data_IF_371284312413
#
_entry.id   IF_371284312413
#
_cell.length_a   1.000
_cell.length_b   1.000
_cell.length_c   1.000
_cell.angle_alpha   90.00
_cell.angle_beta   90.00
_cell.angle_gamma   90.00
#
_symmetry.space_group_name_H-M   'P 1'
#
loop_
_entity.id
_entity.type
_entity.pdbx_description
1 polymer ?
#
# COMPACT_ATOMS: atom_id res chain seq x y z
N UNK A 1 -10.78 -9.55 2.43
CA UNK A 1 -9.47 -9.01 3.52
C UNK A 1 -8.53 -9.51 3.10
N UNK A 2 -7.80 -8.14 3.60
CA UNK A 2 -6.09 -8.47 3.29
C UNK A 2 -5.51 -9.66 3.14
N UNK A 3 -4.33 -10.40 2.37
CA UNK A 3 -4.07 -11.85 1.95
C UNK A 3 -3.03 -12.24 2.98
N UNK A 4 -2.65 -11.87 3.84
CA UNK A 4 -1.95 -12.07 4.83
C UNK A 4 -0.54 -12.30 4.47
N UNK A 5 -0.25 -12.86 3.36
CA UNK A 5 0.96 -13.26 2.56
C UNK A 5 2.36 -12.13 2.26
N UNK A 6 1.86 -10.62 2.75
CA UNK A 6 2.69 -9.64 2.60
C UNK A 6 2.33 -8.79 3.40
N UNK A 7 3.67 -8.20 4.20
CA UNK A 7 3.89 -7.37 5.63
C UNK A 7 4.80 -6.49 5.31
N UNK A 8 4.74 -5.16 5.43
CA UNK A 8 5.09 -4.09 5.74
C UNK A 8 6.27 -3.81 7.18
N UNK A 9 7.46 -4.02 7.00
CA UNK A 9 8.32 -3.41 8.25
C UNK A 9 8.63 -1.81 7.72
N UNK A 10 7.93 -1.37 8.54
CA UNK A 10 8.16 0.25 8.56
C UNK A 10 9.15 0.66 9.69
N UNK A 11 10.29 1.36 9.39
CA UNK A 11 11.12 2.29 10.38
C UNK A 11 10.65 3.47 10.22
N UNK A 12 9.34 3.88 11.26
CA UNK A 12 8.53 4.92 11.42
C UNK A 12 9.24 6.17 12.38
N UNK A 13 8.93 7.03 11.82
CA UNK A 13 9.30 8.66 12.86
C UNK A 13 10.95 8.40 12.74
N UNK A 14 11.51 9.39 12.90
CA UNK A 14 12.79 10.32 12.61
C UNK A 14 13.83 9.59 12.54
N UNK A 15 13.82 8.77 13.94
CA UNK A 15 14.99 7.88 14.27
C UNK A 15 15.30 6.80 13.28
N UNK A 16 14.45 6.01 12.35
CA UNK A 16 15.03 5.25 11.24
C UNK A 16 15.03 5.66 9.53
N UNK A 17 14.67 6.77 9.43
CA UNK A 17 15.30 7.36 8.49
C UNK A 17 14.31 6.86 7.11
N UNK A 18 12.73 7.02 7.48
CA UNK A 18 11.50 6.39 7.10
C UNK A 18 12.29 4.74 6.11
N UNK A 19 12.44 4.14 6.51
CA UNK A 19 13.23 3.11 5.26
C UNK A 19 11.55 1.78 5.47
N UNK A 20 11.28 1.32 4.31
CA UNK A 20 9.88 0.40 4.44
C UNK A 20 10.46 -0.51 3.90
N UNK A 21 10.66 -2.02 4.08
CA UNK A 21 10.68 -3.12 3.25
C UNK A 21 9.64 -4.00 3.92
N UNK A 22 9.33 -4.47 2.08
CA UNK A 22 8.30 -5.10 1.73
C UNK A 22 8.58 -6.25 1.76
N UNK A 23 8.09 -7.59 2.67
CA UNK A 23 8.49 -8.81 2.74
C UNK A 23 6.76 -9.95 2.47
N UNK A 24 7.28 -10.62 1.75
CA UNK A 24 6.97 -12.26 1.25
C UNK A 24 7.15 -13.07 2.35
N UNK A 25 5.72 -13.05 3.09
CA UNK A 25 6.44 -14.24 4.02
C UNK A 25 6.10 -15.97 3.56
N UNK A 26 5.48 -15.65 2.90
CA UNK A 26 5.02 -17.48 2.11
C UNK A 26 6.39 -17.78 1.80
N UNK A 27 7.23 -16.58 0.73
CA UNK A 27 8.38 -17.27 -0.10
C UNK A 27 9.38 -16.81 1.02
N UNK A 28 9.09 -16.10 2.22
CA UNK A 28 10.39 -16.04 3.46
C UNK A 28 11.45 -14.89 2.61
N UNK A 29 10.67 -13.93 2.00
CA UNK A 29 11.82 -13.19 0.97
C UNK A 29 11.17 -11.94 0.46
N UNK A 30 12.08 -11.36 1.21
CA UNK A 30 12.22 -9.42 0.57
C UNK A 30 12.31 -9.16 -0.59
N UNK A 31 10.93 -7.99 -0.95
CA UNK A 31 10.67 -8.13 -2.26
C UNK A 31 11.32 -7.34 -2.58
N UNK A 32 11.36 -5.96 -1.69
CA UNK A 32 11.93 -4.64 -2.04
C UNK A 32 12.01 -3.41 -0.41
N UNK A 33 12.98 -2.96 -0.75
CA UNK A 33 13.37 -1.78 0.03
C UNK A 33 13.28 -0.58 -0.61
N UNK A 34 12.42 0.12 0.20
CA UNK A 34 12.38 1.63 -0.42
C UNK A 34 12.35 2.17 0.63
N UNK A 35 13.02 3.67 0.23
CA UNK A 35 13.75 4.57 1.31
C UNK A 35 11.94 5.79 1.60
N UNK A 36 11.37 5.69 2.35
CA UNK A 36 9.99 6.52 2.50
C UNK A 36 10.86 7.91 3.04
N UNK A 37 10.33 9.15 2.97
CA UNK A 37 9.71 10.29 3.83
C UNK A 37 9.21 9.86 5.06
N UNK A 38 9.92 10.87 6.59
CA UNK A 38 9.38 10.65 7.27
C UNK A 38 7.38 10.31 7.29
N UNK A 39 7.65 8.82 7.64
CA UNK A 39 5.76 8.75 8.26
C UNK A 39 5.48 8.06 9.79
N UNK A 40 4.22 8.10 9.74
CA UNK A 40 4.27 7.78 11.36
C UNK A 40 3.00 6.72 10.80
N UNK A 41 2.26 6.66 9.94
CA UNK A 41 0.90 6.23 9.75
C UNK A 41 1.11 4.97 8.69
N UNK A 42 1.09 3.68 8.28
CA UNK A 42 1.22 2.86 7.56
C UNK A 42 -0.28 2.18 7.34
N UNK A 43 -1.39 1.77 6.34
CA UNK A 43 -2.22 1.37 6.37
C UNK A 43 -2.46 0.48 5.10
N UNK A 44 -2.63 -0.76 4.41
CA UNK A 44 -3.10 -1.65 3.43
C UNK A 44 -4.51 -1.55 3.02
N UNK A 45 -4.56 -1.54 2.11
CA UNK A 45 -6.25 -1.55 1.61
C UNK A 45 -7.15 -2.80 1.53
N UNK A 46 -8.49 -2.82 1.54
CA UNK A 46 -8.74 -3.89 2.50
C UNK A 46 -8.68 -4.92 0.83
N UNK A 47 -8.05 -4.95 -0.17
CA UNK A 47 -7.88 -5.97 -1.31
C UNK A 47 -6.10 -6.89 -1.36
N UNK A 48 -5.59 -5.67 -0.20
CA UNK A 48 -3.98 -6.16 0.60
C UNK A 48 -3.10 -5.72 -1.13
N UNK A 49 -3.70 -5.08 -2.08
CA UNK A 49 -2.88 -4.63 -3.05
C UNK A 49 -1.69 -3.19 -3.09
N UNK A 50 -2.66 -2.10 -2.13
CA UNK A 50 -2.11 -1.58 -2.15
C UNK A 50 -1.77 -0.73 -0.69
N UNK A 51 -0.40 -0.45 -0.29
CA UNK A 51 -0.43 0.59 1.35
C UNK A 51 -0.49 1.86 0.94
N UNK A 52 -0.77 2.37 1.75
CA UNK A 52 -0.75 3.82 1.71
C UNK A 52 -0.19 4.47 2.79
N UNK A 53 0.70 5.64 2.77
CA UNK A 53 1.78 5.64 4.24
C UNK A 53 1.37 7.40 4.29
N UNK A 54 1.24 7.92 5.44
CA UNK A 54 1.21 8.95 5.97
C UNK A 54 1.86 9.56 7.49
N UNK A 55 1.71 11.57 6.85
CA UNK A 55 2.17 11.67 8.09
C UNK A 55 1.00 11.83 9.09
N UNK A 56 0.60 11.89 9.87
CA UNK A 56 -0.56 12.47 10.69
C UNK A 56 -0.31 13.51 12.25
N UNK A 57 -0.67 14.34 12.21
CA UNK A 57 -0.66 15.42 13.38
C UNK A 57 -1.75 14.92 14.23
N UNK A 58 -1.38 15.01 15.99
CA UNK A 58 -2.23 14.44 16.56
C UNK A 58 -3.26 15.61 16.96
N UNK A 59 -4.26 15.56 17.16
CA UNK A 59 -5.77 16.35 17.27
C UNK A 59 -5.30 17.46 18.27
N UNK A 60 -4.51 17.44 19.02
CA UNK A 60 -4.31 18.14 20.21
C UNK A 60 -3.38 19.17 19.99
N UNK A 61 -3.06 19.28 18.86
CA UNK A 61 -1.34 19.98 17.83
C UNK A 61 -2.00 20.82 16.93
N UNK A 62 -3.39 20.08 16.54
CA UNK A 62 -4.69 20.66 15.76
C UNK A 62 -4.84 21.67 16.37
N UNK A 63 -5.65 22.07 17.26
CA UNK A 63 -5.82 23.56 18.01
C UNK A 63 -4.87 24.43 18.60
N UNK A 64 -3.52 24.20 19.19
CA UNK A 64 -2.60 24.50 19.78
C UNK A 64 -1.92 25.88 18.54
N UNK A 65 -1.77 25.62 17.82
CA UNK A 65 -0.82 26.19 16.82
C UNK A 65 -1.13 26.58 15.66
N UNK A 66 -1.77 27.69 15.10
CA UNK A 66 -2.11 28.31 13.59
C UNK A 66 -0.71 28.87 13.52
N UNK A 67 -0.11 29.34 14.00
CA UNK A 67 1.34 29.58 14.00
C UNK A 67 2.56 28.57 14.05
N UNK A 68 2.33 27.66 14.18
CA UNK A 68 3.16 26.46 13.11
C UNK A 68 4.04 27.09 12.26
N UNK A 69 5.23 27.91 12.20
CA UNK A 69 5.96 27.89 10.77
C UNK A 69 5.80 26.48 9.71
N UNK A 70 4.92 26.83 8.75
CA UNK A 70 4.17 26.18 7.76
C UNK A 70 5.73 25.38 6.97
N UNK A 71 6.62 24.71 7.99
CA UNK A 71 7.45 24.07 7.58
C UNK A 71 7.08 22.75 6.36
N UNK A 72 7.19 23.37 4.98
CA UNK A 72 6.39 22.77 4.38
C UNK A 72 6.73 21.89 3.42
N UNK A 73 7.47 20.76 4.30
CA UNK A 73 7.97 19.14 4.05
C UNK A 73 7.19 18.29 4.46
N UNK A 74 6.73 18.31 5.26
CA UNK A 74 5.87 16.62 5.71
C UNK A 74 5.30 16.60 4.21
N UNK A 75 5.95 15.83 3.29
CA UNK A 75 5.25 14.84 2.54
C UNK A 75 4.17 13.72 2.86
N UNK A 76 2.59 14.57 2.93
CA UNK A 76 1.56 13.91 3.52
C UNK A 76 1.06 12.51 3.38
N UNK A 77 0.69 12.37 1.86
CA UNK A 77 0.05 10.59 1.23
C UNK A 77 1.26 10.39 0.62
N UNK A 78 1.28 9.16 0.73
CA UNK A 78 2.19 8.10 -0.92
C UNK A 78 1.44 7.29 -0.70
N UNK A 79 0.99 6.42 -1.72
CA UNK A 79 0.94 5.32 -2.27
C UNK A 79 1.63 4.07 -3.03
N UNK A 80 1.38 3.02 -2.28
CA UNK A 80 2.23 1.97 -2.87
C UNK A 80 1.66 0.76 -3.63
N UNK A 81 2.48 -0.08 -4.55
CA UNK A 81 1.70 -1.16 -4.98
C UNK A 81 2.13 -2.14 -3.57
N UNK A 82 1.95 -3.12 -3.63
CA UNK A 82 2.20 -4.28 -2.96
C UNK A 82 3.93 -4.83 -3.04
N UNK A 83 4.56 -4.54 -4.07
CA UNK A 83 6.01 -4.91 -4.50
C UNK A 83 5.96 -3.68 -4.41
N UNK A 84 6.27 -2.64 -3.86
CA UNK A 84 6.98 -1.53 -3.26
C UNK A 84 7.54 -0.09 -3.93
N UNK A 85 6.38 -0.23 -5.18
CA UNK A 85 6.38 0.55 -6.69
C UNK A 85 5.68 1.64 -6.34
N UNK A 86 6.36 2.97 -6.45
CA UNK A 86 5.66 4.11 -6.11
C UNK A 86 4.38 4.27 -6.81
N UNK A 87 3.47 4.50 -6.42
CA UNK A 87 2.06 4.44 -7.53
C UNK A 87 1.48 6.33 -7.68
N UNK A 88 1.35 6.83 -6.62
CA UNK A 88 0.82 7.99 -6.09
C UNK A 88 1.09 8.97 -4.97
N UNK A 89 1.50 10.32 -5.16
CA UNK A 89 1.39 11.37 -4.24
C UNK A 89 0.46 12.57 -3.87
N UNK A 90 -0.25 12.72 -2.87
CA UNK A 90 -0.88 13.99 -2.68
C UNK A 90 -0.05 14.45 -1.45
N UNK A 91 -0.13 15.48 -1.46
CA UNK A 91 -0.08 16.75 -1.07
C UNK A 91 -1.02 17.84 -0.69
N UNK A 92 -1.83 17.50 1.14
CA UNK A 92 -2.96 17.90 1.29
C UNK A 92 -2.82 19.17 1.85
N UNK A 93 -3.70 20.56 1.03
CA UNK A 93 -3.78 22.08 1.58
C UNK A 93 -3.52 22.22 3.34
N UNK A 94 -3.89 21.38 4.20
CA UNK A 94 -4.26 21.16 5.49
C UNK A 94 -3.54 20.09 6.15
N UNK A 95 -3.08 20.54 7.33
CA UNK A 95 -2.85 19.00 8.24
C UNK A 95 -3.75 17.89 7.99
N UNK A 96 -2.48 16.52 7.77
CA UNK A 96 -3.53 15.20 8.12
C UNK A 96 -3.70 14.88 9.59
N UNK A 97 -5.25 14.52 9.58
CA UNK A 97 -5.50 14.14 11.08
C UNK A 97 -5.76 12.22 10.81
N UNK A 98 -5.94 12.02 9.98
CA UNK A 98 -6.37 10.47 10.02
C UNK A 98 -6.48 10.19 8.73
N UNK A 99 -5.73 8.85 8.16
CA UNK A 99 -5.90 8.43 6.86
C UNK A 99 -6.61 6.73 7.22
N UNK A 100 -7.35 6.70 6.59
CA UNK A 100 -8.17 5.16 6.88
C UNK A 100 -8.84 5.04 5.34
N UNK A 101 -8.61 3.77 4.87
CA UNK A 101 -9.29 2.84 3.44
C UNK A 101 -10.73 3.03 3.42
N UNK A 102 -11.56 3.21 3.21
CA UNK A 102 -13.19 3.08 3.37
C UNK A 102 -13.40 1.45 3.49
N UNK A 103 -14.06 1.10 4.46
CA UNK A 103 -14.41 -0.30 4.36
C UNK A 103 -15.71 -0.71 3.32
N UNK A 104 -15.27 -1.28 2.42
CA UNK A 104 -16.18 -1.97 1.79
C UNK A 104 -17.41 -2.34 2.38
N UNK A 105 -18.87 -2.14 2.06
CA UNK A 105 -20.19 -2.42 2.73
C UNK A 105 -19.63 -3.90 2.36
N UNK A 106 -19.54 -4.80 3.54
CA UNK A 106 -20.12 -6.38 3.92
C UNK A 106 -21.38 -6.39 2.90
N UNK A 107 -21.53 -7.32 1.72
CA UNK A 107 -22.80 -7.02 1.10
C UNK A 107 -22.52 -7.55 0.04
N UNK A 108 -21.87 -6.94 -0.79
CA UNK A 108 -21.40 -7.12 -2.53
C UNK A 108 -19.59 -8.16 -2.60
N UNK A 109 -19.64 -8.57 -1.49
CA UNK A 109 -18.40 -9.47 -2.01
C UNK A 109 -19.80 -10.35 -3.02
N UNK A 110 -20.14 -10.46 -4.05
CA UNK A 110 -20.89 -11.40 -5.05
C UNK A 110 -20.04 -12.49 -4.90
N UNK A 111 -20.46 -13.76 -4.56
CA UNK A 111 -19.86 -14.81 -5.29
C UNK A 111 -19.67 -14.97 -6.63
N UNK A 112 -20.04 -14.06 -7.40
CA UNK A 112 -20.17 -13.55 -9.07
C UNK A 112 -18.68 -13.33 -9.40
N UNK A 113 -18.23 -12.21 -7.87
CA UNK A 113 -17.56 -11.25 -8.19
C UNK A 113 -16.05 -12.25 -8.01
N UNK A 114 -16.03 -13.26 -6.99
CA UNK A 114 -14.68 -13.99 -6.56
C UNK A 114 -15.02 -15.19 -8.01
N UNK A 115 -15.94 -15.57 -8.32
CA UNK A 115 -15.85 -16.55 -9.44
C UNK A 115 -14.92 -15.78 -11.09
N UNK A 116 -15.84 -14.72 -11.08
CA UNK A 116 -15.18 -13.77 -12.25
C UNK A 116 -13.76 -13.48 -11.99
N UNK A 117 -13.64 -13.63 -10.63
CA UNK A 117 -11.46 -13.06 -10.74
C UNK A 117 -11.18 -14.49 -10.78
N UNK A 118 -11.66 -15.81 -10.07
CA UNK A 118 -10.64 -16.61 -10.56
C UNK A 118 -11.14 -17.38 -12.24
N UNK A 119 -11.96 -17.05 -12.29
CA UNK A 119 -12.01 -17.19 -14.11
C UNK A 119 -11.09 -16.80 -14.67
N UNK A 120 -10.97 -15.64 -14.78
CA UNK A 120 -9.65 -14.17 -14.79
C UNK A 120 -8.54 -14.74 -14.63
N UNK A 121 -8.22 -15.24 -12.91
CA UNK A 121 -6.83 -16.13 -12.87
C UNK A 121 -6.53 -17.08 -14.04
N UNK A 122 -7.30 -18.00 -14.11
CA UNK A 122 -7.28 -19.29 -14.86
C UNK A 122 -6.97 -19.02 -16.24
N UNK A 123 -7.60 -18.01 -16.58
CA UNK A 123 -7.39 -17.73 -18.40
C UNK A 123 -6.16 -16.74 -18.12
N UNK A 124 -5.86 -16.60 -17.59
CA UNK A 124 -4.67 -15.87 -17.75
C UNK A 124 -3.19 -16.84 -17.68
N UNK A 125 -3.50 -17.77 -16.43
CA UNK A 125 -2.43 -19.21 -16.23
C UNK A 125 -2.56 -19.72 -17.52
N UNK A 126 -3.94 -19.92 -18.06
CA UNK A 126 -3.80 -20.86 -19.65
C UNK A 126 -3.28 -20.34 -20.79
N UNK A 127 -3.41 -18.86 -20.87
CA UNK A 127 -2.27 -18.40 -21.71
C UNK A 127 -1.04 -17.78 -21.64
N UNK A 128 -0.47 -18.24 -20.64
CA UNK A 128 0.83 -18.55 -20.57
C UNK A 128 1.74 -19.50 -20.98
N UNK A 129 0.83 -20.93 -20.13
CA UNK A 129 1.22 -22.57 -20.65
C UNK A 129 1.17 -22.36 -22.36
N UNK A 130 0.24 -21.75 -22.97
CA UNK A 130 0.11 -21.45 -24.32
C UNK A 130 1.19 -21.20 -25.01
N UNK A 131 1.72 -20.05 -24.50
CA UNK A 131 3.11 -19.34 -25.09
C UNK A 131 4.28 -20.19 -24.96
N UNK A 132 3.92 -20.71 -23.72
CA UNK A 132 5.53 -21.74 -23.24
C UNK A 132 5.54 -22.57 -24.61
N UNK A 133 4.31 -23.43 -24.93
CA UNK A 133 4.21 -24.49 -25.94
C UNK A 133 4.58 -24.34 -26.90
N UNK A 134 4.05 -22.95 -27.27
CA UNK A 134 4.56 -22.57 -28.99
C UNK A 134 6.16 -22.44 -28.95
N UNK A 135 6.66 -21.91 -28.12
CA UNK A 135 8.14 -21.49 -28.09
C UNK A 135 9.19 -22.81 -27.81
N UNK A 136 8.54 -23.92 -27.51
CA UNK A 136 9.55 -25.42 -27.36
C UNK A 136 9.76 -26.09 -28.69
N UNK A 137 9.12 -25.50 -29.92
CA UNK A 137 9.25 -26.11 -30.78
C UNK A 137 9.99 -25.78 -32.15
N UNK A 138 11.09 -25.17 -31.78
CA UNK A 138 12.50 -25.20 -32.71
C UNK A 138 13.19 -26.62 -32.43
#
# INVERSE_FOLDING_TARGET
MPRGNLVVLAGLKECFNGKFEFFDVDQLKQITTVKHPPANHVVWDLSGRHVATAFTIPHEKFDADYDCERDDLLERFHMWSSNGDYLYFHQCDYPLIQLKWRSYREGIIDDELLETRKTFLLKTMASEEESENEGGLI
#
